data_IF_573436551896
#
_entry.id   IF_573436551896
#
_cell.length_a   1.000
_cell.length_b   1.000
_cell.length_c   1.000
_cell.angle_alpha   90.00
_cell.angle_beta   90.00
_cell.angle_gamma   90.00
#
_symmetry.space_group_name_H-M   'P 1'
#
loop_
_entity.id
_entity.type
_entity.pdbx_description
1 polymer ?
#
# COMPACT_ATOMS: atom_id res chain seq x y z
N UNK A 1 37.32 20.83 4.27
CA UNK A 1 37.24 19.72 3.81
C UNK A 1 37.53 18.64 4.92
N UNK A 2 36.57 18.58 5.68
CA UNK A 2 36.69 18.21 7.13
C UNK A 2 34.85 17.59 7.47
N UNK A 3 34.11 17.72 6.89
CA UNK A 3 32.14 17.33 7.02
C UNK A 3 32.17 15.69 5.59
N UNK A 4 32.92 15.52 5.31
CA UNK A 4 32.40 13.99 4.27
C UNK A 4 33.10 12.56 5.16
N UNK A 5 33.43 12.75 6.09
CA UNK A 5 34.33 11.17 7.00
C UNK A 5 33.68 11.25 8.19
N UNK A 6 32.95 11.88 8.96
CA UNK A 6 31.98 11.92 9.77
C UNK A 6 30.67 11.25 9.55
N UNK A 7 29.62 11.17 8.48
CA UNK A 7 29.02 10.55 7.91
C UNK A 7 29.56 9.11 7.02
N UNK A 8 30.29 9.07 6.76
CA UNK A 8 30.99 7.65 6.25
C UNK A 8 31.02 6.60 7.31
N UNK A 9 31.39 7.07 8.49
CA UNK A 9 31.75 6.26 10.05
C UNK A 9 29.98 5.76 10.74
N UNK A 10 29.68 6.60 10.79
CA UNK A 10 27.88 6.35 11.25
C UNK A 10 27.06 5.79 10.31
N UNK A 11 27.47 5.04 9.28
CA UNK A 11 27.08 3.81 8.42
C UNK A 11 27.33 2.54 8.55
N UNK A 12 28.32 2.49 9.03
CA UNK A 12 29.51 1.39 9.53
C UNK A 12 28.61 0.58 10.22
N UNK A 13 28.64 -1.07 9.62
CA UNK A 13 27.91 -1.83 10.79
C UNK A 13 28.16 -2.20 12.03
N UNK A 14 29.58 -2.08 12.39
CA UNK A 14 30.50 -1.77 14.13
C UNK A 14 29.48 -0.52 14.54
N UNK A 15 29.80 0.54 13.89
CA UNK A 15 28.81 1.85 14.50
C UNK A 15 27.80 1.93 15.04
N UNK A 16 26.76 0.94 14.02
CA UNK A 16 25.34 1.01 14.06
C UNK A 16 24.68 -0.24 15.25
N UNK A 17 25.93 -1.28 15.44
CA UNK A 17 25.86 -2.07 16.42
C UNK A 17 26.20 -1.38 18.02
N UNK A 18 27.30 -0.82 18.21
CA UNK A 18 27.18 -0.33 19.28
C UNK A 18 26.51 0.92 19.58
N UNK A 19 25.75 1.69 18.54
CA UNK A 19 25.06 2.55 19.06
C UNK A 19 23.19 2.39 19.57
N UNK A 20 23.18 1.28 18.96
CA UNK A 20 21.82 0.25 19.14
C UNK A 20 21.78 -0.14 20.21
N UNK A 21 23.27 -0.93 21.30
CA UNK A 21 23.29 -1.27 22.38
C UNK A 21 23.33 -0.12 23.69
N UNK A 22 24.25 0.76 22.84
CA UNK A 22 24.12 1.93 24.08
C UNK A 22 22.98 2.54 24.17
N UNK A 23 22.39 2.71 23.19
CA UNK A 23 20.63 3.25 23.23
C UNK A 23 19.80 2.77 23.73
N UNK A 24 19.74 1.10 23.91
CA UNK A 24 18.90 0.64 24.71
C UNK A 24 19.69 1.02 26.64
N UNK A 25 20.63 1.25 26.93
CA UNK A 25 21.33 0.89 28.07
C UNK A 25 20.68 2.51 28.65
N UNK A 26 21.31 3.14 27.50
CA UNK A 26 20.93 5.17 28.20
C UNK A 26 19.09 4.81 28.35
N UNK A 27 18.18 3.86 27.69
CA UNK A 27 16.60 3.88 27.70
C UNK A 27 16.36 3.45 29.34
N UNK A 28 16.89 1.99 29.46
CA UNK A 28 17.03 1.57 30.47
C UNK A 28 17.40 2.51 32.18
N UNK A 29 18.17 3.49 31.37
CA UNK A 29 18.75 4.78 32.90
C UNK A 29 17.71 5.86 32.76
N UNK A 30 16.99 5.64 32.35
CA UNK A 30 15.69 6.76 32.00
C UNK A 30 16.73 7.92 31.31
N UNK A 31 17.46 7.95 30.44
CA UNK A 31 18.38 9.00 29.59
C UNK A 31 17.06 8.83 28.12
N UNK A 32 16.93 10.19 27.90
CA UNK A 32 16.52 10.94 26.58
C UNK A 32 17.23 10.33 25.33
N UNK A 33 16.40 9.15 24.47
CA UNK A 33 17.35 8.67 22.98
C UNK A 33 16.85 9.87 22.14
N UNK A 34 18.29 9.93 21.29
CA UNK A 34 17.98 11.01 20.20
C UNK A 34 16.99 10.80 19.16
N UNK A 35 16.23 11.19 18.59
CA UNK A 35 15.09 11.22 17.85
C UNK A 35 15.74 11.23 16.08
N UNK A 36 15.07 10.34 15.42
CA UNK A 36 15.59 10.17 14.26
C UNK A 36 14.77 9.70 13.19
N UNK A 37 14.78 10.06 12.13
CA UNK A 37 13.71 9.55 10.89
C UNK A 37 13.77 8.44 10.58
N UNK A 38 12.29 7.63 10.19
CA UNK A 38 11.99 5.98 9.67
C UNK A 38 12.37 6.32 8.30
N UNK A 39 12.76 5.03 7.48
CA UNK A 39 12.90 5.04 6.47
C UNK A 39 13.39 3.75 6.04
N UNK A 40 13.61 3.68 4.55
CA UNK A 40 14.94 2.35 4.06
C UNK A 40 16.06 3.50 3.58
N UNK A 41 17.07 2.90 4.14
CA UNK A 41 18.42 3.73 3.59
C UNK A 41 18.15 3.56 1.78
N UNK A 42 17.89 1.86 1.06
CA UNK A 42 17.93 1.75 -0.46
C UNK A 42 16.58 2.92 -1.07
N UNK A 43 16.57 3.35 -0.38
CA UNK A 43 15.79 4.86 -1.00
C UNK A 43 16.26 5.95 -1.20
N UNK A 44 17.52 5.54 -0.96
CA UNK A 44 18.22 6.91 -1.15
C UNK A 44 18.62 8.08 0.31
N UNK A 45 17.81 6.89 1.49
CA UNK A 45 17.41 8.25 2.64
C UNK A 45 19.01 7.83 3.60
N UNK A 46 19.49 8.41 3.61
CA UNK A 46 20.99 8.16 4.28
C UNK A 46 20.72 8.62 5.55
N UNK A 47 19.77 9.82 5.68
CA UNK A 47 19.18 10.78 7.26
C UNK A 47 18.79 9.54 7.98
N UNK A 48 18.51 8.63 7.42
CA UNK A 48 17.54 7.13 8.85
C UNK A 48 18.79 6.73 9.25
N UNK A 49 20.18 6.95 8.97
CA UNK A 49 21.56 6.28 10.01
C UNK A 49 21.89 7.57 10.44
N UNK A 50 22.66 7.01 11.61
CA UNK A 50 22.68 5.65 12.21
C UNK A 50 21.36 5.32 12.86
N UNK A 51 21.32 3.69 13.10
CA UNK A 51 20.23 3.23 13.81
C UNK A 51 20.30 3.39 15.59
N UNK A 52 19.50 2.68 16.21
CA UNK A 52 19.30 3.29 17.43
C UNK A 52 19.07 4.39 17.89
N UNK A 53 17.92 4.97 17.24
CA UNK A 53 17.08 6.18 17.58
C UNK A 53 15.97 5.91 17.95
N UNK A 54 15.14 7.18 18.52
CA UNK A 54 13.73 7.40 18.92
C UNK A 54 12.93 7.46 17.36
N UNK A 55 12.51 6.45 16.66
CA UNK A 55 12.06 6.67 15.54
C UNK A 55 10.63 7.74 15.46
N UNK A 56 10.88 8.36 14.37
CA UNK A 56 9.91 9.46 13.97
C UNK A 56 9.32 9.11 12.43
N UNK A 57 8.03 9.20 11.75
CA UNK A 57 8.18 9.50 10.40
C UNK A 57 7.86 10.75 9.59
N UNK A 58 6.86 10.75 9.05
CA UNK A 58 6.30 12.02 8.19
C UNK A 58 5.35 12.97 8.99
N UNK A 59 5.35 14.04 8.97
CA UNK A 59 3.83 14.98 8.92
C UNK A 59 2.88 14.79 7.98
N UNK A 60 1.47 14.16 8.91
CA UNK A 60 0.84 13.64 8.32
C UNK A 60 -0.35 14.17 7.33
N UNK A 61 0.43 16.38 7.30
CA UNK A 61 -0.47 17.17 6.69
C UNK A 61 -0.10 17.37 5.49
N UNK A 62 1.28 16.60 5.60
CA UNK A 62 2.52 17.15 4.00
C UNK A 62 2.29 16.03 3.17
N UNK A 63 1.66 14.95 3.71
CA UNK A 63 1.55 13.81 2.85
C UNK A 63 0.18 14.02 1.96
N UNK A 64 0.37 13.90 0.68
CA UNK A 64 1.23 13.48 -0.45
C UNK A 64 2.21 14.18 -0.76
N UNK A 65 3.64 14.62 -0.52
CA UNK A 65 4.80 15.27 -0.80
C UNK A 65 4.57 15.88 -2.58
N UNK A 66 5.09 16.92 -2.63
CA UNK A 66 5.02 17.47 -4.35
C UNK A 66 5.95 15.97 -5.04
N UNK A 67 7.10 15.46 -4.41
CA UNK A 67 8.03 14.42 -4.51
C UNK A 67 7.08 13.04 -5.09
N UNK A 68 6.61 12.29 -3.79
CA UNK A 68 5.94 11.74 -3.94
C UNK A 68 4.08 12.10 -4.84
N UNK A 69 3.75 12.78 -5.36
CA UNK A 69 3.02 13.25 -6.30
C UNK A 69 3.53 12.78 -8.02
N UNK A 70 4.54 13.68 -8.16
CA UNK A 70 5.18 13.47 -9.18
C UNK A 70 5.56 11.60 -9.12
N UNK A 71 5.95 11.23 -8.49
CA UNK A 71 6.07 9.50 -8.61
C UNK A 71 5.24 8.91 -8.53
N UNK A 72 3.96 9.31 -8.10
CA UNK A 72 2.49 7.98 -8.02
C UNK A 72 2.05 8.35 -9.53
N UNK A 73 1.70 10.07 -10.10
CA UNK A 73 1.79 9.61 -11.76
C UNK A 73 2.24 8.42 -12.19
N UNK A 74 3.55 8.55 -12.66
CA UNK A 74 4.81 7.32 -12.77
C UNK A 74 4.16 6.02 -12.39
N UNK A 75 3.69 5.71 -11.34
CA UNK A 75 3.26 4.37 -10.69
C UNK A 75 1.70 4.10 -10.89
N UNK A 76 0.94 5.11 -11.24
CA UNK A 76 -0.32 5.06 -12.43
C UNK A 76 -0.19 5.02 -13.52
N UNK A 77 0.78 5.40 -14.05
CA UNK A 77 0.73 5.59 -16.02
C UNK A 77 1.59 3.97 -15.57
N UNK A 78 2.42 2.97 -14.71
CA UNK A 78 2.88 2.09 -15.06
C UNK A 78 1.59 0.47 -14.96
N UNK A 79 0.79 1.26 -13.74
CA UNK A 79 0.11 0.38 -13.78
C UNK A 79 -0.89 0.09 -15.08
N UNK A 80 -1.93 0.96 -15.54
CA UNK A 80 -2.55 1.80 -16.87
C UNK A 80 -1.77 0.81 -17.72
N UNK A 81 -0.40 1.44 -18.52
CA UNK A 81 0.18 0.64 -19.08
C UNK A 81 -0.21 -0.75 -19.27
N UNK A 82 0.18 -1.49 -18.28
CA UNK A 82 0.24 -2.88 -17.83
C UNK A 82 -1.33 -3.62 -17.99
N UNK A 83 -1.98 -2.73 -17.23
CA UNK A 83 -3.41 -3.03 -17.46
C UNK A 83 -4.01 -3.13 -19.05
N UNK A 84 -3.54 -2.33 -19.50
CA UNK A 84 -4.11 -2.51 -20.92
C UNK A 84 -3.31 -3.22 -22.11
N UNK A 85 -2.38 -3.60 -21.75
CA UNK A 85 -1.52 -4.42 -22.22
C UNK A 85 -2.20 -5.79 -22.23
N UNK A 86 -2.72 -6.48 -21.00
CA UNK A 86 -2.97 -7.23 -20.53
C UNK A 86 -4.61 -8.00 -21.38
N UNK A 87 -5.03 -6.22 -21.29
CA UNK A 87 -6.81 -6.45 -21.08
C UNK A 87 -7.44 -5.85 -22.55
N UNK A 88 -6.71 -4.92 -23.13
CA UNK A 88 -6.90 -4.55 -24.02
C UNK A 88 -7.62 -2.80 -23.92
N UNK A 89 -8.08 -3.21 -22.67
CA UNK A 89 -9.35 -1.78 -21.98
C UNK A 89 -8.93 -1.12 -20.99
N UNK A 90 -9.35 0.14 -20.66
CA UNK A 90 -9.34 0.54 -19.03
C UNK A 90 -9.53 0.25 -18.21
N UNK A 91 -8.99 -0.14 -17.06
CA UNK A 91 -9.82 -0.60 -15.70
C UNK A 91 -10.83 -0.05 -15.69
N UNK A 92 -12.17 -0.85 -15.85
CA UNK A 92 -13.40 -0.36 -15.27
C UNK A 92 -13.48 0.26 -13.66
N UNK A 93 -12.30 -0.46 -12.88
CA UNK A 93 -13.35 -0.65 -11.59
C UNK A 93 -11.98 -1.05 -10.67
N UNK A 94 -11.26 0.05 -9.44
CA UNK A 94 -9.69 -1.09 -9.68
C UNK A 94 -9.59 -0.41 -7.74
N UNK A 95 -9.35 -1.79 -6.64
CA UNK A 95 -8.95 -1.22 -5.48
C UNK A 95 -8.02 -1.29 -5.56
N UNK A 96 -7.42 -0.06 -4.62
CA UNK A 96 -5.94 0.20 -4.23
C UNK A 96 -5.89 0.07 -2.98
N UNK A 97 -4.81 -1.07 -2.40
CA UNK A 97 -4.61 -1.45 -1.10
C UNK A 97 -3.27 -0.97 -0.56
N UNK A 98 -4.12 0.38 0.74
CA UNK A 98 -2.72 1.74 1.13
C UNK A 98 -2.98 0.82 2.50
N UNK A 99 -1.24 0.88 2.96
CA UNK A 99 -0.82 0.44 4.14
C UNK A 99 -0.11 1.29 4.68
N UNK A 100 -0.79 2.16 5.60
CA UNK A 100 -0.38 3.73 6.39
C UNK A 100 1.61 2.98 6.90
N UNK A 101 1.94 2.50 7.00
CA UNK A 101 3.06 2.23 6.96
C UNK A 101 4.44 2.75 5.60
N UNK A 102 3.22 2.12 4.18
CA UNK A 102 4.37 2.48 3.56
C UNK A 102 4.06 4.10 3.09
N UNK A 103 3.41 4.38 3.37
CA UNK A 103 2.61 5.92 3.09
C UNK A 103 3.64 6.43 4.01
N UNK A 104 3.95 6.54 5.23
CA UNK A 104 5.10 7.12 6.18
C UNK A 104 6.62 6.63 5.11
N UNK A 105 6.56 5.79 4.76
CA UNK A 105 8.28 5.29 4.09
C UNK A 105 7.86 6.04 2.27
N UNK A 106 7.03 6.24 1.60
CA UNK A 106 7.48 6.97 0.15
C UNK A 106 6.90 8.42 0.65
N UNK A 107 6.31 8.96 2.29
CA UNK A 107 5.29 9.77 1.72
C UNK A 107 4.03 9.95 0.67
N UNK A 108 3.83 8.93 0.75
CA UNK A 108 2.53 9.54 -0.35
C UNK A 108 2.43 8.86 -1.43
N UNK A 109 3.13 8.14 -1.87
CA UNK A 109 3.37 7.70 -3.36
C UNK A 109 2.42 6.74 -4.06
N UNK A 110 1.82 5.84 -3.25
CA UNK A 110 0.43 5.12 -3.41
C UNK A 110 -0.78 6.14 -3.37
N UNK A 111 -0.73 6.86 -2.47
CA UNK A 111 -1.95 7.70 -2.25
C UNK A 111 -2.27 8.81 -3.84
N UNK A 112 -0.62 9.09 -3.87
CA UNK A 112 -0.75 10.15 -4.99
C UNK A 112 -0.84 9.36 -6.49
N UNK A 113 -0.95 8.25 -6.41
CA UNK A 113 -1.04 7.22 -7.71
C UNK A 113 -2.58 7.32 -7.50
N UNK A 114 -3.69 7.24 -6.55
CA UNK A 114 -4.71 6.61 -6.77
C UNK A 114 -5.38 8.19 -7.01
N UNK A 115 -5.26 9.33 -6.33
CA UNK A 115 -5.18 10.83 -7.26
C UNK A 115 -5.40 10.78 -8.48
N UNK A 116 -4.20 10.32 -9.33
CA UNK A 116 -3.93 10.98 -10.34
C UNK A 116 -4.77 9.75 -11.10
N UNK A 117 -5.07 8.35 -10.80
CA UNK A 117 -6.30 7.47 -11.30
C UNK A 117 -7.38 7.99 -11.44
N UNK A 118 -7.77 9.00 -10.73
CA UNK A 118 -9.62 9.11 -10.39
C UNK A 118 -9.29 10.81 -11.15
N UNK A 119 -7.63 11.64 -11.68
CA UNK A 119 -7.54 12.44 -12.31
C UNK A 119 -7.90 13.75 -11.54
N UNK A 120 -7.34 13.74 -10.02
CA UNK A 120 -6.91 14.87 -9.42
C UNK A 120 -5.55 14.71 -8.61
N UNK A 121 -5.34 16.11 -8.76
CA UNK A 121 -3.80 16.47 -8.34
C UNK A 121 -3.88 17.49 -6.92
N UNK A 122 -2.99 16.97 -6.03
CA UNK A 122 -3.49 17.31 -4.66
C UNK A 122 -2.67 18.91 -5.04
N UNK A 123 -3.36 19.76 -3.96
CA UNK A 123 -2.30 21.41 -3.73
C UNK A 123 -1.95 21.49 -2.19
N UNK A 124 -0.47 22.38 -2.39
CA UNK A 124 -0.01 22.26 -0.96
C UNK A 124 0.24 24.07 -0.89
N UNK A 125 0.02 24.07 0.31
CA UNK A 125 0.26 25.41 1.06
C UNK A 125 1.53 25.96 0.57
N UNK A 126 2.11 26.99 0.20
CA UNK A 126 3.21 27.91 0.03
C UNK A 126 4.14 28.26 1.51
N UNK A 127 5.14 27.92 1.64
CA UNK A 127 6.02 27.90 2.96
C UNK A 127 5.73 26.49 3.33
N UNK A 128 4.44 26.04 3.84
CA UNK A 128 4.54 25.13 4.51
C UNK A 128 4.71 23.86 4.11
N UNK A 129 4.72 23.74 2.38
CA UNK A 129 4.06 22.54 1.67
C UNK A 129 3.08 21.66 2.63
N UNK A 130 1.95 22.11 3.10
CA UNK A 130 1.42 20.96 3.74
C UNK A 130 -0.35 21.25 2.68
N UNK A 131 -0.68 20.02 2.39
CA UNK A 131 -1.74 19.87 1.53
C UNK A 131 -3.07 20.28 1.95
N UNK A 132 -3.55 21.43 1.16
CA UNK A 132 -4.67 22.10 1.38
C UNK A 132 -6.11 21.86 0.50
N UNK A 133 -5.79 21.13 0.03
CA UNK A 133 -7.03 20.83 -1.12
C UNK A 133 -6.78 20.11 -2.53
N UNK A 134 -7.07 20.05 -3.56
CA UNK A 134 -7.06 19.66 -4.88
C UNK A 134 -8.11 20.44 -5.85
N UNK A 135 -7.05 20.04 -7.05
CA UNK A 135 -7.65 20.54 -8.35
C UNK A 135 -8.00 19.31 -9.28
N UNK A 136 -8.77 19.34 -9.93
CA UNK A 136 -9.82 18.34 -10.82
C UNK A 136 -9.11 18.70 -12.21
N UNK A 137 -7.71 17.12 -12.72
CA UNK A 137 -7.47 17.63 -13.84
C UNK A 137 -8.57 17.37 -15.24
N UNK A 138 -8.54 18.52 -16.46
CA UNK A 138 -9.39 18.63 -17.36
C UNK A 138 -8.81 16.82 -18.09
N UNK A 139 -9.96 16.12 -18.46
CA UNK A 139 -9.61 15.44 -19.57
C UNK A 139 -8.92 14.90 -20.54
N UNK A 140 -8.55 16.30 -21.17
CA UNK A 140 -7.81 16.58 -21.80
C UNK A 140 -6.39 16.10 -22.09
N UNK A 141 -5.96 16.84 -20.73
CA UNK A 141 -4.78 16.53 -19.89
C UNK A 141 -4.59 15.17 -19.52
N UNK A 142 -5.65 14.39 -19.25
CA UNK A 142 -5.36 12.58 -19.00
C UNK A 142 -5.09 11.98 -19.93
N UNK A 143 -5.88 12.71 -20.76
CA UNK A 143 -5.69 11.34 -22.17
C UNK A 143 -6.36 10.19 -22.37
N UNK A 144 -7.20 10.21 -20.97
CA UNK A 144 -8.15 8.79 -20.89
C UNK A 144 -9.63 8.90 -20.02
N UNK A 145 -10.13 8.05 -20.16
CA UNK A 145 -11.56 8.07 -18.92
C UNK A 145 -10.80 8.07 -17.43
N UNK A 146 -11.34 8.98 -16.54
CA UNK A 146 -11.35 8.43 -14.90
C UNK A 146 -11.21 7.24 -14.25
N UNK A 147 -10.46 6.66 -13.63
CA UNK A 147 -10.49 5.51 -13.54
C UNK A 147 -11.58 5.21 -11.80
N UNK A 148 -12.63 4.63 -12.51
CA UNK A 148 -13.36 3.94 -11.05
C UNK A 148 -12.38 3.40 -9.70
N UNK A 149 -11.88 4.20 -8.19
CA UNK A 149 -10.78 3.76 -7.89
C UNK A 149 -11.51 4.06 -6.43
N UNK A 150 -11.00 2.55 -5.97
CA UNK A 150 -11.72 2.34 -4.47
C UNK A 150 -10.48 2.01 -3.45
N UNK A 151 -10.28 2.94 -2.62
CA UNK A 151 -9.09 2.54 -1.77
C UNK A 151 -9.93 1.91 -0.69
N UNK A 152 -8.81 0.50 -0.24
CA UNK A 152 -8.84 -0.42 1.31
C UNK A 152 -7.65 -0.10 2.09
N UNK A 153 -8.02 0.62 3.06
CA UNK A 153 -6.71 1.40 3.87
C UNK A 153 -6.97 0.66 4.88
N UNK A 154 -5.38 0.20 5.69
CA UNK A 154 -5.15 -0.16 6.79
C UNK A 154 -5.77 0.30 7.80
N UNK A 155 -5.93 -0.15 9.15
CA UNK A 155 -6.39 0.39 10.34
C UNK A 155 -5.39 1.39 10.57
N UNK A 156 -4.10 1.08 10.05
CA UNK A 156 -3.23 2.59 10.55
C UNK A 156 -3.51 3.29 9.77
N UNK A 157 -3.57 3.36 8.54
CA UNK A 157 -3.79 4.53 7.79
C UNK A 157 -5.07 5.29 8.32
N UNK A 158 -6.27 4.41 8.41
CA UNK A 158 -7.40 5.32 8.78
C UNK A 158 -7.02 5.92 10.34
N UNK A 159 -6.16 5.59 10.95
CA UNK A 159 -5.51 6.07 12.27
C UNK A 159 -4.68 7.29 12.51
N UNK A 160 -3.54 7.33 11.13
CA UNK A 160 -2.56 8.09 11.18
C UNK A 160 -2.92 9.24 9.96
N UNK A 161 -3.85 8.69 8.95
CA UNK A 161 -4.21 9.99 8.11
C UNK A 161 -5.56 10.11 7.60
N UNK A 162 -6.26 10.13 8.58
CA UNK A 162 -7.90 11.10 8.31
C UNK A 162 -8.20 11.65 7.46
N UNK A 163 -6.97 13.01 7.52
CA UNK A 163 -7.00 13.64 6.60
C UNK A 163 -6.68 13.22 5.13
N UNK A 164 -6.36 12.52 4.81
CA UNK A 164 -6.03 11.67 3.12
C UNK A 164 -7.62 11.09 2.93
N UNK A 165 -8.35 10.56 3.80
CA UNK A 165 -9.68 9.75 3.81
C UNK A 165 -10.61 10.62 3.23
N UNK A 166 -10.81 12.00 4.13
CA UNK A 166 -11.81 13.22 3.62
C UNK A 166 -11.17 13.46 2.29
N UNK A 167 -10.02 14.22 2.11
CA UNK A 167 -9.44 14.29 0.86
C UNK A 167 -9.86 13.45 -0.29
N UNK A 168 -9.60 12.53 -0.38
CA UNK A 168 -10.02 11.55 -1.05
C UNK A 168 -11.76 11.71 -1.63
N UNK A 169 -12.55 11.59 -0.57
CA UNK A 169 -14.04 11.42 -0.55
C UNK A 169 -14.28 13.21 -0.89
N UNK A 170 -13.88 13.99 -0.34
CA UNK A 170 -14.44 15.38 -0.77
C UNK A 170 -14.02 15.37 -2.54
N UNK A 171 -12.65 14.67 -2.92
CA UNK A 171 -12.34 14.62 -4.48
C UNK A 171 -13.14 13.58 -5.13
N UNK A 172 -14.11 12.72 -4.57
CA UNK A 172 -15.30 12.02 -5.05
C UNK A 172 -16.43 12.61 -5.13
N UNK A 173 -16.54 12.99 -4.38
CA UNK A 173 -18.02 14.47 -4.33
C UNK A 173 -18.17 15.04 -5.34
N UNK A 174 -16.81 15.97 -5.52
CA UNK A 174 -16.34 17.12 -6.44
C UNK A 174 -16.45 16.52 -7.69
N UNK A 175 -16.06 15.12 -8.36
CA UNK A 175 -16.21 14.70 -9.54
C UNK A 175 -17.45 14.38 -10.01
N UNK A 176 -17.93 13.61 -9.09
CA UNK A 176 -19.95 13.67 -9.08
C UNK A 176 -20.68 14.77 -9.57
N UNK A 177 -20.34 15.83 -9.06
CA UNK A 177 -20.76 17.20 -9.63
C UNK A 177 -20.26 17.66 -11.05
N UNK A 178 -19.33 17.03 -11.68
CA UNK A 178 -18.71 17.78 -13.23
C UNK A 178 -20.11 17.23 -13.92
N UNK A 179 -20.06 18.07 -15.47
CA UNK A 179 -20.13 18.22 -16.14
C UNK A 179 -19.42 17.71 -17.94
N UNK A 180 -19.67 16.01 -17.19
CA UNK A 180 -18.53 14.94 -17.61
C UNK A 180 -19.41 14.28 -18.43
N UNK A 181 -18.72 13.04 -19.24
CA UNK A 181 -20.08 11.92 -19.64
C UNK A 181 -19.74 11.03 -18.94
N UNK A 182 -20.79 9.81 -18.43
CA UNK A 182 -20.51 8.61 -17.32
C UNK A 182 -19.41 7.98 -18.21
N UNK A 183 -19.18 7.98 -19.36
CA UNK A 183 -17.88 7.14 -19.82
C UNK A 183 -16.80 7.49 -19.88
N UNK A 184 -16.62 8.70 -19.76
CA UNK A 184 -15.28 9.11 -19.10
C UNK A 184 -14.85 9.80 -17.73
N UNK A 185 -16.37 9.66 -17.26
CA UNK A 185 -16.39 9.99 -15.22
C UNK A 185 -17.44 9.04 -15.07
N UNK A 186 -16.97 7.85 -14.70
CA UNK A 186 -17.79 7.00 -13.88
C UNK A 186 -18.49 7.75 -12.31
N UNK A 187 -18.29 8.58 -11.95
CA UNK A 187 -18.44 9.17 -11.05
C UNK A 187 -19.79 9.87 -11.21
N UNK A 188 -20.07 10.51 -12.28
CA UNK A 188 -20.93 11.31 -12.64
C UNK A 188 -22.37 10.65 -12.12
N UNK A 189 -23.10 11.54 -11.38
CA UNK A 189 -24.53 10.85 -11.09
C UNK A 189 -24.53 9.90 -10.20
N UNK A 190 -23.78 9.56 -9.36
CA UNK A 190 -23.46 8.43 -8.43
C UNK A 190 -24.18 8.89 -7.33
N UNK A 191 -25.50 8.35 -6.24
CA UNK A 191 -25.78 9.04 -5.26
C UNK A 191 -24.71 8.85 -3.97
N UNK A 192 -25.17 9.63 -2.93
CA UNK A 192 -24.07 9.89 -1.49
C UNK A 192 -24.39 8.58 -1.43
N UNK A 193 -25.12 7.45 -1.33
CA UNK A 193 -25.13 6.74 -0.46
C UNK A 193 -24.08 5.44 -1.37
N UNK A 194 -24.01 5.62 -2.60
CA UNK A 194 -22.95 5.02 -3.81
C UNK A 194 -21.72 5.59 -4.04
N UNK A 195 -21.41 6.58 -3.02
CA UNK A 195 -20.01 7.66 -3.37
C UNK A 195 -18.85 7.16 -2.19
N UNK A 196 -19.20 6.32 -0.94
CA UNK A 196 -18.23 5.68 -0.51
C UNK A 196 -16.73 4.86 -1.39
N UNK A 197 -15.97 5.42 -1.05
CA UNK A 197 -14.63 5.08 -2.27
C UNK A 197 -13.57 4.83 -0.90
N UNK A 198 -13.79 5.02 0.56
CA UNK A 198 -12.48 4.46 1.16
C UNK A 198 -13.69 3.51 2.20
N UNK A 199 -12.29 2.20 2.56
CA UNK A 199 -13.27 1.17 3.28
C UNK A 199 -11.76 0.45 4.52
N UNK A 200 -12.26 0.65 5.38
CA UNK A 200 -11.11 0.10 6.48
C UNK A 200 -11.81 -1.25 7.58
N UNK A 201 -11.05 -0.88 8.16
CA UNK A 201 -11.20 -2.08 9.68
C UNK A 201 -12.08 -1.22 10.25
N UNK A 202 -12.75 -1.79 11.16
CA UNK A 202 -13.83 -0.95 12.28
C UNK A 202 -12.90 -0.79 13.38
N UNK A 203 -13.11 0.68 13.91
CA UNK A 203 -12.15 1.91 14.98
C UNK A 203 -11.94 0.76 15.90
N UNK A 204 -10.94 0.71 16.30
CA UNK A 204 -9.54 0.24 16.98
C UNK A 204 -9.31 -1.42 16.90
N UNK A 205 -9.56 -2.17 15.44
CA UNK A 205 -9.26 -3.18 15.40
C UNK A 205 -8.53 -3.13 13.83
N UNK A 206 -7.94 -4.07 13.69
CA UNK A 206 -6.31 -4.20 12.40
C UNK A 206 -6.35 -5.37 12.28
N UNK A 207 -5.96 -5.55 10.83
CA UNK A 207 -5.73 -6.58 9.92
C UNK A 207 -7.02 -7.40 9.37
N UNK A 208 -7.28 -8.32 9.11
CA UNK A 208 -8.37 -8.93 8.10
C UNK A 208 -8.82 -10.33 8.72
N UNK A 209 -8.16 -10.65 10.09
CA UNK A 209 -8.99 -11.51 10.76
C UNK A 209 -8.75 -12.81 10.24
N UNK A 210 -8.00 -13.45 9.27
CA UNK A 210 -7.87 -14.74 8.65
C UNK A 210 -7.82 -16.10 9.24
N UNK A 211 -7.06 -15.68 10.79
CA UNK A 211 -7.46 -17.06 11.49
C UNK A 211 -6.79 -18.13 10.94
N UNK A 212 -7.67 -19.48 10.87
CA UNK A 212 -7.16 -20.58 10.55
C UNK A 212 -7.30 -20.71 9.14
N UNK A 213 -8.05 -19.44 8.60
CA UNK A 213 -8.33 -19.91 6.83
C UNK A 213 -7.24 -19.62 5.86
N UNK A 214 -6.37 -18.96 6.69
CA UNK A 214 -4.95 -19.07 6.07
C UNK A 214 -4.17 -20.39 6.10
N UNK A 215 -4.42 -21.25 6.29
CA UNK A 215 -4.15 -22.60 6.59
C UNK A 215 -4.98 -23.75 6.24
N UNK A 216 -5.98 -23.69 6.09
CA UNK A 216 -6.93 -24.37 5.03
C UNK A 216 -7.21 -24.56 3.26
N UNK A 217 -6.34 -25.33 2.93
CA UNK A 217 -6.50 -25.31 1.02
C UNK A 217 -6.80 -25.79 0.69
N UNK A 218 -8.41 -25.33 0.96
CA UNK A 218 -9.45 -25.88 0.49
C UNK A 218 -10.78 -24.88 0.01
N UNK A 219 -11.84 -25.51 -0.48
CA UNK A 219 -13.40 -24.34 -0.56
C UNK A 219 -13.50 -24.05 0.45
N UNK A 220 -13.67 -24.27 1.58
CA UNK A 220 -14.02 -23.95 2.76
C UNK A 220 -13.20 -22.84 3.02
N UNK A 221 -11.79 -22.99 3.17
CA UNK A 221 -10.52 -22.06 4.13
C UNK A 221 -10.54 -20.69 2.90
N UNK A 222 -10.99 -20.92 1.89
CA UNK A 222 -11.64 -19.61 0.89
C UNK A 222 -12.71 -19.04 1.08
N UNK A 223 -13.80 -19.89 1.24
CA UNK A 223 -14.72 -18.95 1.86
C UNK A 223 -14.92 -18.24 3.35
N UNK A 224 -14.14 -19.09 4.22
CA UNK A 224 -13.67 -18.04 5.32
C UNK A 224 -12.70 -16.78 4.85
N UNK A 225 -12.03 -17.27 4.20
CA UNK A 225 -10.76 -16.03 3.56
C UNK A 225 -11.33 -14.93 3.03
N UNK A 226 -12.35 -15.33 1.86
CA UNK A 226 -13.85 -14.05 1.27
C UNK A 226 -14.65 -13.45 2.72
N UNK A 227 -15.02 -14.52 3.69
CA UNK A 227 -15.67 -13.48 4.77
C UNK A 227 -15.46 -12.81 5.43
N UNK A 228 -14.00 -13.05 5.91
CA UNK A 228 -13.08 -12.46 6.98
C UNK A 228 -12.51 -10.93 6.09
N UNK A 229 -12.50 -11.15 4.68
CA UNK A 229 -11.99 -9.76 4.15
C UNK A 229 -12.71 -8.96 3.81
N UNK A 230 -14.38 -9.21 3.92
CA UNK A 230 -15.49 -8.52 3.20
C UNK A 230 -16.02 -7.90 4.87
N UNK A 231 -15.82 -8.93 5.92
CA UNK A 231 -16.18 -8.53 7.61
C UNK A 231 -14.97 -7.41 7.85
N UNK A 232 -13.67 -7.95 7.71
CA UNK A 232 -12.79 -6.55 7.96
C UNK A 232 -12.78 -5.57 7.33
N UNK A 233 -13.38 -5.08 6.02
CA UNK A 233 -12.94 -4.37 5.20
C UNK A 233 -14.24 -3.71 5.01
N UNK A 234 -15.67 -3.89 5.60
CA UNK A 234 -17.04 -3.15 5.45
C UNK A 234 -17.35 -1.84 6.15
N UNK A 235 -16.19 -1.10 6.53
CA UNK A 235 -16.35 0.07 6.96
C UNK A 235 -16.04 1.06 6.44
N UNK A 236 -16.57 2.08 5.80
CA UNK A 236 -16.56 3.02 5.45
C UNK A 236 -16.26 4.56 6.13
N UNK A 237 -14.83 4.81 5.38
CA UNK A 237 -14.36 5.88 6.28
C UNK A 237 -14.19 7.26 5.50
N UNK A 238 -14.54 7.98 6.37
CA UNK A 238 -14.39 9.65 5.81
C UNK A 238 -13.75 10.74 7.15
N UNK A 239 -12.42 10.74 6.90
CA UNK A 239 -11.85 11.39 8.70
C UNK A 239 -12.00 10.31 9.74
N UNK A 240 -12.58 11.16 10.56
CA UNK A 240 -12.81 10.61 11.63
C UNK A 240 -14.07 10.01 12.07
N UNK A 241 -14.85 9.79 10.97
CA UNK A 241 -16.07 9.07 10.73
C UNK A 241 -16.20 8.01 10.03
N UNK A 242 -16.52 6.97 10.69
CA UNK A 242 -16.45 5.48 9.98
C UNK A 242 -17.60 4.43 10.35
N UNK A 243 -18.43 4.21 9.42
CA UNK A 243 -19.67 3.97 9.16
C UNK A 243 -19.61 2.00 8.56
N UNK A 244 -20.16 1.28 9.29
CA UNK A 244 -20.67 -0.16 8.88
C UNK A 244 -21.21 0.78 7.52
N UNK A 245 -20.89 -0.07 5.79
CA UNK A 245 -21.35 -0.01 4.65
C UNK A 245 -21.05 -1.46 3.65
N UNK A 246 -21.61 -2.55 4.70
CA UNK A 246 -21.08 -3.90 3.83
C UNK A 246 -21.75 -4.27 2.15
N UNK A 247 -22.80 -3.47 1.98
CA UNK A 247 -23.40 -3.41 0.74
C UNK A 247 -22.73 -2.70 0.09
N UNK A 248 -22.08 -1.33 0.22
CA UNK A 248 -21.58 -0.84 -0.85
C UNK A 248 -20.03 -0.78 -1.31
N UNK A 249 -19.16 -1.95 -0.13
CA UNK A 249 -18.30 -2.76 -0.28
C UNK A 249 -18.75 -3.69 -1.08
N UNK A 250 -19.32 -4.13 -1.38
CA UNK A 250 -19.79 -5.77 -2.10
C UNK A 250 -20.07 -4.71 -3.60
N UNK A 251 -20.93 -3.93 -3.87
CA UNK A 251 -20.82 -3.11 -4.93
C UNK A 251 -19.59 -2.94 -5.58
N UNK A 252 -18.75 -2.54 -4.56
CA UNK A 252 -17.23 -2.18 -5.39
C UNK A 252 -16.50 -3.01 -5.16
N UNK A 253 -16.75 -4.46 -4.57
CA UNK A 253 -15.94 -5.38 -4.87
C UNK A 253 -16.39 -6.29 -6.62
N UNK A 254 -17.62 -5.95 -6.56
CA UNK A 254 -18.35 -6.46 -7.81
C UNK A 254 -18.25 -5.92 -9.19
N UNK A 255 -17.72 -4.70 -8.95
CA UNK A 255 -17.65 -3.77 -9.93
C UNK A 255 -16.23 -3.59 -10.62
N UNK A 256 -15.02 -3.88 -9.28
CA UNK A 256 -14.03 -3.80 -9.35
C UNK A 256 -13.04 -4.93 -10.60
N UNK A 257 -12.61 -4.77 -11.58
CA UNK A 257 -11.92 -5.42 -12.25
C UNK A 257 -10.02 -6.09 -11.89
N UNK A 258 -9.38 -4.96 -11.27
CA UNK A 258 -8.51 -4.88 -10.82
C UNK A 258 -8.46 -4.68 -9.61
N UNK A 259 -7.34 -5.38 -8.82
CA UNK A 259 -6.74 -5.24 -7.38
C UNK A 259 -5.64 -4.90 -7.15
N UNK A 260 -4.84 -3.61 -6.89
CA UNK A 260 -3.03 -3.08 -6.70
C UNK A 260 -3.08 -3.41 -5.32
N UNK A 261 -2.00 -3.85 -5.21
CA UNK A 261 -0.93 -3.88 -4.00
C UNK A 261 0.71 -2.94 -4.64
N UNK A 262 0.95 -2.44 -3.35
CA UNK A 262 2.64 -1.79 -4.04
C UNK A 262 3.18 -2.19 -2.69
N UNK A 263 4.54 -2.35 -3.43
CA UNK A 263 5.69 -2.54 -2.66
C UNK A 263 7.01 -1.61 -2.78
N UNK A 264 7.35 -1.09 -1.47
CA UNK A 264 8.36 -0.09 -1.77
C UNK A 264 9.94 -0.54 -1.21
N UNK A 265 9.74 -1.64 -0.47
CA UNK A 265 11.01 -2.14 0.25
C UNK A 265 11.94 -2.95 -0.77
N UNK A 266 13.02 -3.12 -0.92
CA UNK A 266 13.88 -4.63 -1.39
C UNK A 266 14.06 -5.26 -0.31
N UNK A 267 14.17 -4.69 1.06
CA UNK A 267 14.36 -5.67 2.20
C UNK A 267 13.34 -6.99 2.71
N UNK A 268 12.00 -6.66 1.74
CA UNK A 268 10.77 -7.09 1.84
C UNK A 268 10.37 -7.97 0.42
N UNK A 269 8.94 -9.01 0.88
CA UNK A 269 8.84 -9.66 -0.41
C UNK A 269 7.38 -10.10 -0.11
N UNK A 270 6.58 -10.40 -0.81
CA UNK A 270 5.37 -10.57 -1.12
C UNK A 270 5.02 -12.00 0.08
N UNK A 271 6.04 -12.96 -0.07
CA UNK A 271 6.44 -14.28 0.74
C UNK A 271 6.80 -14.07 2.09
N UNK A 272 7.29 -13.11 2.75
CA UNK A 272 7.82 -12.63 3.77
C UNK A 272 6.66 -12.60 4.75
N UNK A 273 5.50 -11.84 4.90
CA UNK A 273 4.87 -12.17 5.52
C UNK A 273 3.09 -12.76 5.26
N UNK A 274 2.39 -13.29 6.00
CA UNK A 274 1.20 -13.42 5.93
C UNK A 274 0.30 -11.99 5.03
N UNK A 275 0.29 -11.12 5.36
CA UNK A 275 -0.21 -10.13 5.32
C UNK A 275 -0.91 -9.82 3.58
N UNK A 276 0.59 -9.70 2.83
CA UNK A 276 0.35 -9.53 1.94
C UNK A 276 -1.02 -10.78 0.89
N UNK A 277 -0.72 -11.70 1.19
CA UNK A 277 -1.58 -13.08 0.98
C UNK A 277 -3.17 -12.53 1.43
N UNK A 278 -2.81 -11.99 3.09
CA UNK A 278 -4.43 -11.90 3.35
C UNK A 278 -5.09 -10.39 2.73
N UNK A 279 -3.86 -10.00 2.01
CA UNK A 279 -5.15 -8.59 1.41
C UNK A 279 -4.99 -8.75 0.47
N UNK A 280 -4.41 -9.19 -0.65
CA UNK A 280 -4.44 -9.11 -2.20
C UNK A 280 -5.15 -10.63 -2.32
N UNK A 281 -5.09 -12.08 -1.72
CA UNK A 281 -5.83 -13.22 -2.02
C UNK A 281 -7.10 -13.26 -1.21
N UNK A 282 -6.71 -12.53 -0.21
CA UNK A 282 -8.59 -12.14 0.74
C UNK A 282 -9.09 -11.31 -0.18
N UNK A 283 -8.87 -10.61 -1.08
CA UNK A 283 -9.46 -9.50 -1.83
C UNK A 283 -10.15 -10.85 -3.23
N UNK A 284 -8.95 -11.58 -3.72
CA UNK A 284 -9.36 -12.39 -4.75
C UNK A 284 -10.31 -13.65 -4.33
N UNK A 285 -10.36 -14.12 -3.02
CA UNK A 285 -11.50 -14.94 -2.61
C UNK A 285 -12.66 -14.19 -2.20
N UNK A 286 -12.58 -12.85 -1.95
CA UNK A 286 -14.17 -12.43 -2.05
C UNK A 286 -14.87 -11.80 -3.21
N UNK A 287 -14.08 -11.73 -4.26
CA UNK A 287 -14.35 -11.59 -5.67
C UNK A 287 -14.75 -12.61 -6.12
N UNK A 288 -13.93 -14.01 -5.62
CA UNK A 288 -14.78 -15.10 -6.72
C UNK A 288 -15.76 -15.83 -5.80
N UNK A 289 -16.17 -15.33 -4.22
CA UNK A 289 -17.22 -15.86 -3.82
C UNK A 289 -18.48 -15.45 -4.36
N UNK A 290 -18.48 -13.83 -4.39
CA UNK A 290 -19.10 -12.91 -5.13
C UNK A 290 -19.57 -13.10 -6.70
N UNK A 291 -18.89 -13.97 -7.27
CA UNK A 291 -19.10 -14.85 -8.74
C UNK A 291 -18.32 -14.23 -9.98
N UNK A 292 -16.98 -13.36 -9.24
CA UNK A 292 -16.35 -12.24 -10.16
C UNK A 292 -15.16 -13.33 -10.62
N UNK A 293 -14.45 -12.65 -11.56
CA UNK A 293 -12.60 -12.77 -11.80
C UNK A 293 -12.02 -11.10 -11.54
N UNK A 294 -10.74 -11.44 -11.03
CA UNK A 294 -10.11 -9.93 -10.75
C UNK A 294 -8.59 -10.27 -11.30
N UNK A 295 -8.01 -9.52 -12.14
CA UNK A 295 -6.63 -8.85 -12.47
C UNK A 295 -6.28 -8.50 -11.10
N UNK A 296 -5.41 -9.36 -10.57
CA UNK A 296 -3.93 -8.79 -9.59
C UNK A 296 -3.00 -8.58 -10.04
N UNK A 297 -2.33 -7.21 -9.23
CA UNK A 297 -1.15 -6.75 -9.91
C UNK A 297 -0.61 -6.16 -8.65
N UNK A 298 0.83 -6.31 -8.51
CA UNK A 298 1.54 -6.05 -7.67
C UNK A 298 2.58 -5.01 -8.11
N UNK A 299 2.80 -4.33 -7.80
CA UNK A 299 3.52 -2.49 -8.22
C UNK A 299 5.06 -2.54 -7.63
N UNK A 300 6.09 -2.92 -7.90
CA UNK A 300 7.17 -3.21 -7.52
C UNK A 300 7.66 -1.72 -7.50
N UNK A 301 7.67 -0.67 -7.01
CA UNK A 301 7.94 0.71 -6.70
C UNK A 301 9.65 0.82 -6.13
N UNK A 302 10.17 -0.39 -5.67
CA UNK A 302 11.50 -0.56 -5.08
C UNK A 302 12.97 -0.12 -5.37
N UNK A 303 12.38 0.87 -6.87
CA UNK A 303 13.65 1.16 -7.95
C UNK A 303 12.90 1.94 -7.89
N UNK A 304 12.63 3.68 -7.59
CA UNK A 304 11.70 4.60 -7.76
C UNK A 304 11.99 5.64 -9.31
N UNK A 305 12.91 4.92 -10.01
CA UNK A 305 13.68 5.61 -11.22
C UNK A 305 12.66 4.57 -12.49
N UNK A 306 12.65 3.12 -12.07
CA UNK A 306 12.05 2.06 -13.31
C UNK A 306 10.73 1.70 -12.34
N UNK A 307 9.62 1.61 -11.88
CA UNK A 307 8.74 1.37 -11.21
C UNK A 307 8.05 -0.05 -12.43
N UNK A 308 7.61 -1.16 -12.01
CA UNK A 308 7.45 -2.27 -12.71
C UNK A 308 6.14 -2.50 -12.16
N UNK A 309 4.87 -3.21 -12.72
CA UNK A 309 3.73 -3.54 -12.78
C UNK A 309 3.83 -4.84 -13.36
N UNK A 310 3.82 -6.25 -11.95
CA UNK A 310 3.45 -7.44 -12.64
C UNK A 310 2.37 -7.77 -12.54
N UNK A 311 1.91 -9.18 -13.05
CA UNK A 311 0.64 -9.82 -12.40
C UNK A 311 1.15 -10.34 -11.42
N UNK A 312 0.21 -10.67 -10.34
CA UNK A 312 0.66 -11.23 -8.39
C UNK A 312 1.03 -12.75 -9.12
N UNK A 313 0.79 -13.61 -9.98
CA UNK A 313 1.41 -14.92 -10.49
C UNK A 313 2.63 -14.94 -10.71
N UNK A 314 2.86 -13.76 -11.85
CA UNK A 314 4.47 -13.41 -11.66
C UNK A 314 5.70 -12.85 -11.01
N UNK A 315 5.04 -11.75 -10.01
CA UNK A 315 6.03 -11.77 -8.53
C UNK A 315 6.01 -12.60 -7.56
N UNK A 316 5.38 -13.48 -7.29
CA UNK A 316 5.12 -14.54 -6.95
C UNK A 316 6.73 -15.45 -7.41
N UNK A 317 6.05 -16.22 -8.66
CA UNK A 317 6.95 -16.48 -9.48
C UNK A 317 8.86 -16.15 -9.16
N UNK A 318 8.65 -14.62 -9.38
CA UNK A 318 9.80 -13.83 -9.21
C UNK A 318 10.54 -13.95 -7.80
N UNK A 319 9.86 -13.87 -6.99
CA UNK A 319 10.33 -14.39 -5.36
C UNK A 319 10.57 -15.85 -4.72
N UNK A 320 9.79 -16.60 -5.77
CA UNK A 320 10.21 -18.14 -5.66
C UNK A 320 11.88 -18.27 -6.15
N UNK A 321 11.93 -17.80 -7.49
CA UNK A 321 12.93 -18.00 -7.89
C UNK A 321 14.26 -17.48 -7.25
N UNK A 322 13.71 -15.85 -7.06
CA UNK A 322 15.11 -15.06 -6.44
C UNK A 322 15.30 -15.20 -5.46
N UNK A 323 14.53 -15.86 -4.57
CA UNK A 323 14.87 -15.62 -3.18
C UNK A 323 14.60 -17.20 -2.25
N UNK A 324 13.26 -18.08 -2.88
CA UNK A 324 12.98 -19.15 -1.68
C UNK A 324 13.55 -20.01 -2.22
N UNK A 325 13.57 -20.41 -3.32
CA UNK A 325 14.24 -21.77 -4.12
C UNK A 325 16.12 -21.50 -4.27
N UNK A 326 16.64 -19.87 -3.99
CA UNK A 326 17.80 -19.84 -3.93
C UNK A 326 19.12 -20.19 -3.07
N UNK A 327 19.64 -21.18 -3.56
CA UNK A 327 20.98 -21.45 -2.78
C UNK A 327 21.37 -20.44 -1.81
N UNK A 328 22.04 -19.33 -2.63
CA UNK A 328 22.70 -18.84 -1.91
C UNK A 328 21.99 -17.82 -0.53
N UNK A 329 21.00 -17.38 -0.84
CA UNK A 329 19.69 -17.05 0.20
C UNK A 329 19.19 -17.95 0.97
N UNK A 330 19.04 -19.78 0.83
CA UNK A 330 18.81 -20.51 2.19
C UNK A 330 20.39 -20.34 2.70
N UNK A 331 21.31 -21.08 2.14
CA UNK A 331 23.20 -21.08 3.04
C UNK A 331 22.99 -19.64 3.86
N UNK A 332 22.92 -18.37 3.81
CA UNK A 332 22.90 -17.32 4.29
C UNK A 332 21.56 -17.81 5.51
N UNK A 333 20.59 -17.86 5.34
CA UNK A 333 19.67 -17.92 6.56
C UNK A 333 20.07 -19.15 7.47
N UNK A 334 20.68 -20.21 7.02
CA UNK A 334 21.31 -21.63 7.65
C UNK A 334 21.87 -21.11 8.69
N UNK A 335 23.02 -19.86 8.23
CA UNK A 335 23.84 -19.70 9.46
C UNK A 335 23.42 -18.92 10.48
N UNK A 336 22.09 -18.78 10.67
CA UNK A 336 21.20 -17.90 11.57
C UNK A 336 20.40 -19.11 12.56
N UNK A 337 20.68 -20.50 12.20
CA UNK A 337 20.03 -21.69 13.04
C UNK A 337 18.40 -21.41 13.10
N UNK A 338 17.97 -21.17 14.24
CA UNK A 338 16.48 -21.34 14.47
C UNK A 338 16.17 -20.33 14.24
N UNK A 339 16.53 -19.12 14.20
CA UNK A 339 15.96 -17.73 13.41
C UNK A 339 15.73 -17.97 11.73
N UNK A 340 17.03 -18.43 11.29
CA UNK A 340 17.04 -18.77 10.12
C UNK A 340 15.82 -19.47 9.47
N UNK A 341 15.56 -20.90 9.86
CA UNK A 341 15.31 -21.38 9.55
C UNK A 341 13.56 -21.38 9.43
N UNK A 342 13.22 -20.52 10.67
CA UNK A 342 11.79 -19.61 10.99
C UNK A 342 11.47 -18.84 9.55
N UNK A 343 12.66 -17.78 8.85
CA UNK A 343 12.99 -17.13 7.47
C UNK A 343 12.69 -18.02 6.41
N UNK A 344 12.83 -19.52 6.51
CA UNK A 344 12.85 -21.07 5.10
C UNK A 344 10.81 -21.11 5.16
N UNK A 345 10.65 -21.18 6.59
CA UNK A 345 9.24 -21.74 6.52
C UNK A 345 8.01 -21.08 4.97
N UNK A 346 8.34 -21.63 4.15
CA UNK A 346 7.55 -21.19 2.76
C UNK A 346 5.97 -20.48 3.29
N UNK A 347 5.94 -19.37 3.72
CA UNK A 347 4.26 -18.69 3.20
C UNK A 347 3.61 -19.16 2.15
N UNK A 348 4.32 -20.14 1.19
CA UNK A 348 4.29 -20.33 0.05
C UNK A 348 2.65 -21.03 -0.51
N UNK A 349 2.25 -21.97 0.65
CA UNK A 349 1.10 -21.97 0.30
C UNK A 349 -0.07 -21.86 0.88
N UNK A 350 0.32 -20.38 1.61
CA UNK A 350 -0.87 -19.29 1.93
C UNK A 350 -1.48 -18.76 0.44
N UNK A 351 -0.70 -18.70 -0.22
CA UNK A 351 -0.88 -18.32 -2.02
C UNK A 351 -2.02 -19.43 -2.77
N UNK A 352 -1.70 -20.90 -1.82
CA UNK A 352 -2.00 -21.94 -2.69
C UNK A 352 -4.07 -22.41 -2.09
N UNK A 353 -4.32 -20.70 -0.97
CA UNK A 353 -5.42 -20.77 -0.88
C UNK A 353 -6.77 -20.25 -2.22
N UNK A 354 -5.90 -19.81 -2.87
CA UNK A 354 -6.69 -18.97 -3.89
C UNK A 354 -6.77 -19.19 -5.36
N UNK A 355 -6.19 -20.19 -5.61
CA UNK A 355 -5.83 -20.53 -7.02
C UNK A 355 -5.84 -19.52 -8.22
N UNK A 356 -4.69 -18.23 -7.56
CA UNK A 356 -3.96 -17.65 -8.54
C UNK A 356 -2.69 -18.38 -9.56
#
# INVERSE_FOLDING_TARGET
>A
MAEGDKGKQSSTPLYQFFNERQSIIDALSGKMIAPGPSGSPYRGRQDVLPSGRNLFSTDPLSVPTKAAYKQGIKLAEEFLRRSLQDTGEWPSGVIVDLWGSATMRTAGEEFAMALHLIGVKPNWSEGSDRVMGFEILPLAILDRPRIDTTLRVSGLFRDVFPTLSSLFQQAIDALCKRDERKDFNPYVGSKEEDSARIFSSAPNSYGLGMGDAAEQFNAAGRNKAANAWINASQFAVNGSKVIQNKQALISRIQKADSFIHMQDLRETDILISSDYAAHEGGFAAAKAELGGKVNLYHLDNTNPENPITRSLSEEIARVVYARASNPKWIDSMMRHRHRGVQRLLPRYYIWQLLQI
#
